data_IF_590142218071
#
_entry.id   IF_590142218071
#
_cell.length_a   1.000
_cell.length_b   1.000
_cell.length_c   1.000
_cell.angle_alpha   90.00
_cell.angle_beta   90.00
_cell.angle_gamma   90.00
#
_symmetry.space_group_name_H-M   'P 1'
#
loop_
_entity.id
_entity.type
_entity.pdbx_description
1 polymer ?
#
# COMPACT_ATOMS: atom_id res chain seq x y z
N UNK A 1 -15.90 -35.78 21.52
CA UNK A 1 -16.13 -36.14 20.49
C UNK A 1 -15.29 -34.79 19.05
N UNK A 2 -14.51 -35.56 18.79
CA UNK A 2 -13.66 -34.86 17.41
C UNK A 2 -14.22 -34.14 16.37
N UNK A 3 -13.87 -33.20 15.97
CA UNK A 3 -14.13 -32.67 14.27
C UNK A 3 -13.57 -32.54 13.29
N UNK A 4 -12.49 -33.42 13.38
CA UNK A 4 -11.69 -33.95 12.42
C UNK A 4 -12.22 -34.68 10.97
N UNK A 5 -12.63 -34.32 10.08
CA UNK A 5 -13.37 -35.28 8.74
C UNK A 5 -14.36 -34.13 8.08
N UNK A 6 -13.78 -33.38 7.33
CA UNK A 6 -14.26 -32.63 5.87
C UNK A 6 -13.16 -31.84 5.48
N UNK A 7 -12.17 -32.53 4.80
CA UNK A 7 -11.46 -32.13 3.47
C UNK A 7 -11.36 -33.31 2.82
N UNK A 8 -11.74 -33.65 2.09
CA UNK A 8 -10.97 -34.55 0.88
C UNK A 8 -12.82 -34.62 -0.17
N UNK A 9 -12.67 -34.03 -1.34
CA UNK A 9 -13.33 -34.59 -2.34
C UNK A 9 -13.73 -32.98 -3.53
N UNK A 10 -12.50 -32.83 -4.20
CA UNK A 10 -12.77 -32.84 -5.36
C UNK A 10 -11.74 -31.93 -6.31
N UNK A 11 -10.99 -33.03 -6.87
CA UNK A 11 -9.99 -33.65 -7.92
C UNK A 11 -11.07 -33.61 -9.27
N UNK A 12 -10.17 -33.04 -10.19
CA UNK A 12 -10.18 -33.22 -11.61
C UNK A 12 -10.96 -32.49 -12.54
N UNK A 13 -10.94 -31.10 -13.10
CA UNK A 13 -11.44 -31.54 -14.36
C UNK A 13 -10.50 -29.72 -15.11
N UNK A 14 -9.77 -30.49 -15.82
CA UNK A 14 -9.66 -30.46 -17.24
C UNK A 14 -8.91 -29.11 -17.92
N UNK A 15 -7.51 -28.64 -17.86
CA UNK A 15 -6.96 -28.48 -19.00
C UNK A 15 -7.12 -27.68 -20.37
N UNK A 16 -7.82 -25.98 -20.70
CA UNK A 16 -7.38 -25.64 -22.07
C UNK A 16 -8.80 -23.90 -21.87
N UNK A 17 -7.44 -22.95 -21.58
CA UNK A 17 -7.94 -21.70 -22.00
C UNK A 17 -7.27 -20.58 -21.24
N UNK A 18 -5.97 -21.42 -21.64
CA UNK A 18 -4.72 -20.17 -20.22
C UNK A 18 -3.74 -19.12 -20.84
N UNK A 19 -4.23 -18.82 -22.10
CA UNK A 19 -3.03 -17.65 -22.63
C UNK A 19 -3.66 -16.04 -22.69
N UNK A 20 -4.97 -16.18 -23.02
CA UNK A 20 -5.80 -14.82 -23.42
C UNK A 20 -6.08 -14.12 -21.63
N UNK A 21 -5.97 -14.38 -20.94
CA UNK A 21 -6.47 -13.92 -19.58
C UNK A 21 -5.22 -13.62 -18.84
N UNK A 22 -3.88 -13.87 -18.66
CA UNK A 22 -2.96 -13.26 -18.23
C UNK A 22 -2.38 -11.79 -18.83
N UNK A 23 -2.58 -11.33 -19.98
CA UNK A 23 -2.43 -10.28 -20.18
C UNK A 23 -3.40 -8.89 -19.34
N UNK A 24 -4.99 -9.73 -19.59
CA UNK A 24 -5.94 -8.45 -18.46
C UNK A 24 -5.55 -8.46 -17.26
N UNK A 25 -5.34 -9.38 -16.16
CA UNK A 25 -4.75 -9.72 -14.76
C UNK A 25 -3.36 -8.64 -14.64
N UNK A 26 -2.33 -8.40 -15.54
CA UNK A 26 -1.33 -7.40 -15.59
C UNK A 26 -2.06 -6.12 -15.48
N UNK A 27 -3.10 -5.76 -16.24
CA UNK A 27 -3.29 -4.35 -16.04
C UNK A 27 -3.95 -4.05 -14.84
N UNK A 28 -4.01 -4.99 -13.57
CA UNK A 28 -4.70 -4.62 -12.31
C UNK A 28 -3.52 -4.24 -11.28
N UNK A 29 -2.13 -4.77 -11.46
CA UNK A 29 -0.94 -3.84 -11.24
C UNK A 29 -0.49 -2.75 -11.56
N UNK A 30 -0.61 -2.45 -13.21
CA UNK A 30 -0.02 -1.38 -13.24
C UNK A 30 -0.92 0.10 -12.39
N UNK A 31 -2.29 0.07 -12.26
CA UNK A 31 -3.26 0.81 -11.46
C UNK A 31 -2.38 1.04 -10.19
N UNK A 32 -1.58 0.01 -9.32
CA UNK A 32 -0.64 0.63 -8.13
C UNK A 32 0.52 0.86 -8.41
N UNK A 33 1.04 0.88 -9.55
CA UNK A 33 2.02 1.74 -9.96
C UNK A 33 1.84 2.81 -10.93
N UNK A 34 0.83 3.67 -10.15
CA UNK A 34 0.33 4.34 -11.11
C UNK A 34 1.66 5.56 -11.34
N UNK A 35 1.99 5.49 -12.36
CA UNK A 35 2.97 6.24 -12.92
C UNK A 35 4.36 6.05 -12.58
N UNK A 36 5.06 4.56 -12.81
CA UNK A 36 6.03 5.12 -13.23
C UNK A 36 5.90 5.15 -14.77
N UNK A 37 5.56 6.46 -15.32
CA UNK A 37 5.23 6.45 -16.49
C UNK A 37 6.63 5.57 -17.71
N UNK A 38 6.09 4.88 -17.84
CA UNK A 38 7.08 3.52 -18.92
C UNK A 38 7.30 4.23 -20.05
N UNK A 39 8.16 5.50 -19.98
CA UNK A 39 8.81 5.89 -21.52
C UNK A 39 9.44 4.62 -22.00
N UNK A 40 8.68 3.97 -22.74
CA UNK A 40 9.22 3.02 -23.59
C UNK A 40 10.13 3.48 -24.69
N UNK A 41 11.30 3.63 -24.54
CA UNK A 41 12.31 4.14 -24.90
C UNK A 41 12.46 2.67 -25.86
N UNK A 42 11.49 2.76 -27.18
CA UNK A 42 12.09 2.03 -28.42
C UNK A 42 13.15 2.00 -29.55
N UNK A 43 13.78 1.46 -29.13
CA UNK A 43 15.30 1.08 -30.13
C UNK A 43 14.49 1.62 -31.28
N UNK A 44 14.72 2.34 -32.21
CA UNK A 44 14.45 2.67 -33.90
C UNK A 44 14.02 4.46 -33.58
N UNK A 45 14.70 4.90 -34.54
CA UNK A 45 14.39 6.59 -34.63
C UNK A 45 12.90 7.01 -35.14
N UNK A 46 11.98 7.07 -33.89
CA UNK A 46 10.83 7.60 -34.22
C UNK A 46 10.89 9.05 -33.02
N UNK A 47 11.45 9.95 -33.51
CA UNK A 47 10.93 11.21 -32.71
C UNK A 47 9.28 11.51 -32.35
N UNK A 48 9.14 10.71 -31.43
CA UNK A 48 7.70 10.08 -30.78
C UNK A 48 7.78 11.89 -30.10
N UNK A 49 5.98 12.14 -30.62
CA UNK A 49 5.84 13.68 -30.21
C UNK A 49 5.48 13.64 -28.49
N UNK A 50 6.32 14.49 -27.81
CA UNK A 50 5.97 14.32 -26.10
C UNK A 50 4.76 14.95 -26.29
N UNK A 51 4.05 14.03 -25.42
CA UNK A 51 2.65 14.44 -24.83
C UNK A 51 2.90 15.21 -23.35
N UNK A 52 3.02 16.47 -23.96
CA UNK A 52 3.25 17.71 -22.48
C UNK A 52 2.08 17.63 -22.09
N UNK A 53 0.21 17.36 -22.58
CA UNK A 53 -0.91 17.19 -21.78
C UNK A 53 -0.77 16.75 -20.66
N UNK A 54 -0.94 17.41 -19.55
CA UNK A 54 -1.25 16.56 -18.08
C UNK A 54 -2.40 15.77 -17.76
N UNK A 55 -1.56 14.95 -17.05
CA UNK A 55 -2.74 14.07 -17.34
C UNK A 55 -3.48 13.81 -16.25
N UNK A 56 -4.76 13.85 -15.62
CA UNK A 56 -5.78 13.97 -14.25
C UNK A 56 -6.14 12.58 -13.79
N UNK A 57 -5.85 12.14 -12.96
CA UNK A 57 -6.24 10.97 -12.44
C UNK A 57 -7.54 11.23 -11.13
N UNK A 58 -7.94 10.54 -11.25
CA UNK A 58 -8.47 10.87 -9.58
C UNK A 58 -8.96 9.46 -8.67
N UNK A 59 -8.87 9.45 -7.37
CA UNK A 59 -9.95 8.24 -6.88
C UNK A 59 -10.54 9.40 -5.27
N UNK A 60 -12.06 8.64 -5.66
CA UNK A 60 -13.02 8.76 -4.49
C UNK A 60 -13.17 7.38 -3.48
N UNK A 61 -13.39 7.02 -2.76
CA UNK A 61 -13.68 6.81 -1.84
C UNK A 61 -14.81 6.77 -0.45
N UNK A 62 -16.23 6.63 -0.64
CA UNK A 62 -16.99 6.43 0.47
C UNK A 62 -17.50 5.38 1.25
N UNK A 63 -17.97 5.41 2.14
CA UNK A 63 -17.99 4.48 2.95
C UNK A 63 -19.21 4.09 4.20
N UNK A 64 -19.62 3.42 4.86
CA UNK A 64 -20.70 3.59 5.42
C UNK A 64 -19.61 2.41 6.71
N UNK A 65 -19.22 2.49 8.15
CA UNK A 65 -18.50 1.67 9.35
C UNK A 65 -19.72 1.37 10.34
N UNK A 66 -19.77 0.20 10.38
CA UNK A 66 -20.72 0.01 11.92
C UNK A 66 -19.66 -1.21 12.47
N UNK A 67 -19.63 -0.31 14.07
CA UNK A 67 -18.38 -0.62 14.65
C UNK A 67 -19.37 -1.04 15.96
N UNK A 68 -18.53 -2.58 16.74
CA UNK A 68 -19.01 -3.62 18.07
C UNK A 68 -18.50 -3.10 19.01
N UNK A 69 -18.81 -2.20 20.25
CA UNK A 69 -18.21 -1.74 21.45
C UNK A 69 -16.98 -3.47 21.29
N UNK A 70 -16.09 -3.19 22.27
CA UNK A 70 -15.02 -3.99 22.60
C UNK A 70 -15.76 -4.89 23.67
N UNK A 71 -16.33 -4.21 24.69
CA UNK A 71 -17.50 -5.02 25.31
C UNK A 71 -18.53 -6.10 25.12
N UNK A 72 -18.86 -5.80 23.68
CA UNK A 72 -19.79 -6.27 22.49
C UNK A 72 -21.17 -5.38 23.04
N UNK A 73 -21.78 -4.55 23.80
CA UNK A 73 -23.16 -4.19 24.00
C UNK A 73 -23.52 -2.76 23.40
N UNK A 74 -22.57 -2.12 22.91
CA UNK A 74 -22.66 -0.75 22.04
C UNK A 74 -22.21 -1.04 20.62
N UNK A 75 -23.38 -0.65 19.60
CA UNK A 75 -23.01 0.01 18.52
C UNK A 75 -22.98 1.08 17.53
N UNK A 76 -21.86 1.36 16.93
CA UNK A 76 -21.95 2.98 16.70
C UNK A 76 -21.62 2.54 15.25
N UNK A 77 -22.25 3.78 14.19
CA UNK A 77 -22.25 3.80 12.90
C UNK A 77 -21.81 4.96 12.35
N UNK A 78 -21.00 5.33 11.56
CA UNK A 78 -20.77 6.50 10.20
C UNK A 78 -20.89 6.29 8.47
N UNK A 79 -21.42 7.39 8.09
CA UNK A 79 -20.34 7.47 6.96
C UNK A 79 -19.15 8.39 6.88
N UNK A 80 -18.69 8.36 5.96
CA UNK A 80 -17.24 8.79 6.08
C UNK A 80 -16.97 9.06 4.64
N UNK A 81 -16.41 10.35 3.84
CA UNK A 81 -15.78 10.51 2.91
C UNK A 81 -14.19 9.93 3.07
N UNK A 82 -13.77 8.75 2.66
CA UNK A 82 -12.50 8.11 3.28
C UNK A 82 -11.39 9.07 2.69
N UNK A 83 -11.61 9.25 1.45
CA UNK A 83 -10.59 9.66 0.62
C UNK A 83 -11.24 10.52 -0.53
N UNK A 84 -10.90 11.54 -0.73
CA UNK A 84 -10.98 12.13 -2.48
C UNK A 84 -9.76 12.61 -3.11
N UNK A 85 -8.76 11.47 -3.47
CA UNK A 85 -7.46 12.36 -4.63
C UNK A 85 -7.75 12.55 -5.62
N UNK A 86 -7.11 13.56 -5.94
CA UNK A 86 -6.71 14.09 -6.99
C UNK A 86 -5.24 13.97 -7.63
N UNK A 87 -4.77 14.02 -8.83
CA UNK A 87 -3.45 13.64 -8.93
C UNK A 87 -3.08 14.26 -10.50
N UNK A 88 -2.13 14.75 -10.79
CA UNK A 88 -1.41 15.74 -11.81
C UNK A 88 -0.49 15.07 -12.32
N UNK A 89 -0.77 14.15 -13.40
CA UNK A 89 1.14 14.21 -13.78
C UNK A 89 1.03 14.70 -15.32
N UNK A 90 2.73 14.81 -15.64
CA UNK A 90 3.26 15.48 -16.95
C UNK A 90 4.49 15.45 -17.24
N UNK A 91 5.01 15.56 -18.28
CA UNK A 91 6.43 15.66 -18.86
C UNK A 91 7.01 17.45 -18.98
N UNK A 92 7.91 17.90 -18.69
CA UNK A 92 8.25 19.26 -19.04
C UNK A 92 9.49 19.04 -20.39
N UNK A 93 9.89 18.03 -20.31
CA UNK A 93 10.84 17.61 -20.96
C UNK A 93 10.93 15.43 -21.55
N UNK A 94 11.63 15.42 -22.76
CA UNK A 94 11.24 14.29 -22.88
C UNK A 94 11.60 12.57 -21.98
N UNK A 95 12.59 13.62 -20.92
CA UNK A 95 12.82 12.55 -19.80
C UNK A 95 12.54 13.00 -18.66
N UNK A 96 12.70 14.48 -18.02
CA UNK A 96 11.86 15.06 -17.13
C UNK A 96 10.60 15.14 -17.36
N UNK A 97 10.13 14.62 -15.80
CA UNK A 97 8.54 14.62 -15.62
C UNK A 97 8.45 14.94 -14.39
N UNK A 98 7.02 15.23 -14.20
CA UNK A 98 6.58 15.76 -12.55
C UNK A 98 5.22 14.96 -12.33
N UNK A 99 5.23 15.25 -11.29
CA UNK A 99 3.64 14.35 -10.01
C UNK A 99 3.69 15.24 -9.34
N UNK A 100 2.07 15.36 -8.82
CA UNK A 100 1.27 16.24 -7.80
C UNK A 100 0.28 15.50 -7.57
N UNK A 101 0.04 15.50 -6.19
CA UNK A 101 -1.27 14.26 -5.80
C UNK A 101 -1.37 14.76 -4.15
N UNK A 102 -2.81 15.28 -4.40
CA UNK A 102 -3.84 16.08 -3.15
C UNK A 102 -4.93 14.45 -2.88
N UNK A 103 -4.85 14.61 -1.73
CA UNK A 103 -6.13 13.95 -0.69
C UNK A 103 -6.92 15.59 -0.92
N UNK A 104 -8.02 15.51 -1.34
CA UNK A 104 -8.78 16.84 -0.76
C UNK A 104 -9.40 16.66 0.46
N UNK A 105 -10.05 15.17 0.55
CA UNK A 105 -10.91 15.16 1.72
C UNK A 105 -10.35 13.64 2.61
N UNK A 106 -9.56 13.54 2.99
CA UNK A 106 -8.97 12.40 4.04
C UNK A 106 -9.45 12.64 5.36
N UNK A 107 -11.15 11.96 5.59
CA UNK A 107 -11.56 12.12 6.37
C UNK A 107 -11.63 13.03 7.06
N UNK A 108 -12.32 14.31 6.55
CA UNK A 108 -12.70 15.63 6.26
C UNK A 108 -11.63 16.80 6.32
N UNK A 109 -10.01 16.06 6.35
CA UNK A 109 -8.70 17.31 5.86
C UNK A 109 -7.90 16.94 5.15
N UNK A 110 -7.29 18.12 4.39
CA UNK A 110 -6.98 18.26 2.92
C UNK A 110 -5.03 18.31 3.33
N UNK A 111 -4.83 17.79 2.44
CA UNK A 111 -3.36 16.81 2.69
C UNK A 111 -2.55 17.20 1.37
N UNK A 112 -1.43 17.41 1.24
CA UNK A 112 -0.67 17.65 0.04
C UNK A 112 -0.28 16.00 0.20
N UNK A 113 -0.13 15.41 -0.39
CA UNK A 113 0.82 13.63 0.30
C UNK A 113 2.33 13.76 -1.05
N UNK A 114 1.78 13.63 -2.43
CA UNK A 114 3.39 13.58 -2.89
C UNK A 114 3.16 15.18 -4.19
N UNK A 115 4.86 15.50 -4.27
CA UNK A 115 5.18 16.39 -5.20
C UNK A 115 6.37 16.56 -5.56
N UNK A 116 6.44 15.57 -6.60
CA UNK A 116 8.05 15.61 -7.04
C UNK A 116 8.31 16.07 -8.66
N UNK A 117 9.21 15.82 -8.69
CA UNK A 117 10.20 15.88 -10.10
C UNK A 117 11.11 14.96 -9.97
N UNK A 118 10.88 14.05 -11.56
CA UNK A 118 11.97 13.06 -11.81
C UNK A 118 12.39 13.09 -12.96
N UNK A 119 14.11 12.85 -13.03
CA UNK A 119 14.88 13.01 -14.56
C UNK A 119 15.22 11.37 -14.60
N UNK A 120 14.83 10.55 -15.44
CA UNK A 120 14.98 9.53 -16.63
C UNK A 120 16.04 10.08 -17.09
N UNK A 121 17.16 9.61 -16.36
CA UNK A 121 18.79 9.30 -17.21
C UNK A 121 18.90 8.41 -18.44
N UNK A 122 18.51 7.20 -18.13
CA UNK A 122 18.42 6.38 -19.62
C UNK A 122 17.09 5.60 -19.20
N UNK A 123 17.25 4.26 -20.06
CA UNK A 123 16.43 3.02 -19.30
C UNK A 123 16.13 2.38 -18.15
N UNK A 124 17.43 2.80 -17.43
CA UNK A 124 17.78 1.86 -16.45
C UNK A 124 17.66 2.83 -15.09
N UNK A 125 18.17 4.05 -15.00
CA UNK A 125 18.42 4.61 -14.06
C UNK A 125 17.53 6.20 -14.30
N UNK A 126 17.12 6.42 -12.77
CA UNK A 126 16.19 7.45 -12.64
C UNK A 126 16.35 8.39 -11.19
N UNK A 127 16.27 9.13 -11.21
CA UNK A 127 16.47 10.11 -10.31
C UNK A 127 15.16 11.05 -10.34
N UNK A 128 14.67 11.23 -8.94
CA UNK A 128 13.24 12.24 -8.44
C UNK A 128 13.74 12.07 -6.67
N UNK A 129 13.29 13.55 -6.92
CA UNK A 129 13.60 14.77 -5.69
C UNK A 129 11.81 15.35 -5.29
N UNK A 130 11.66 15.47 -4.68
CA UNK A 130 10.59 15.95 -3.84
C UNK A 130 9.88 15.42 -2.88
N UNK A 131 8.67 15.76 -2.60
CA UNK A 131 8.06 14.98 -1.44
C UNK A 131 7.39 13.89 -1.63
N UNK A 132 7.69 12.71 -1.33
CA UNK A 132 6.74 11.29 -1.82
C UNK A 132 7.20 10.51 -0.52
N UNK A 133 6.36 9.26 -0.75
CA UNK A 133 6.66 8.21 -0.25
C UNK A 133 7.97 7.28 0.07
N UNK A 134 8.90 6.78 1.09
CA UNK A 134 10.04 6.46 1.04
C UNK A 134 10.31 4.83 0.61
N UNK A 135 10.88 5.12 -0.01
CA UNK A 135 11.07 3.13 -1.15
C UNK A 135 11.15 2.44 0.22
N UNK A 136 10.07 1.83 0.92
CA UNK A 136 10.08 0.54 2.02
C UNK A 136 8.76 0.04 2.06
N UNK A 137 8.80 -0.92 2.01
CA UNK A 137 7.44 -1.72 2.35
C UNK A 137 6.84 -2.29 1.22
N UNK A 138 5.77 -3.25 1.26
CA UNK A 138 4.88 -3.20 -0.12
C UNK A 138 3.50 -2.88 0.00
N UNK A 139 2.51 -3.23 1.34
CA UNK A 139 1.27 -2.63 1.11
C UNK A 139 1.02 -1.44 1.17
N UNK A 140 1.80 -0.77 1.97
CA UNK A 140 2.12 0.79 2.10
C UNK A 140 2.30 1.75 0.96
N UNK A 141 2.81 0.85 -0.24
CA UNK A 141 3.05 1.77 -1.21
C UNK A 141 1.55 1.41 -2.35
N UNK A 142 0.32 0.73 -1.90
CA UNK A 142 -0.88 0.46 -2.63
C UNK A 142 -1.44 1.88 -2.14
N UNK A 143 -2.32 2.33 -3.29
CA UNK A 143 -2.87 3.91 -2.80
C UNK A 143 -4.26 3.12 -2.89
N UNK A 144 -5.36 4.29 -2.75
CA UNK A 144 -6.64 3.79 -2.05
C UNK A 144 -7.58 3.06 -3.35
N UNK A 145 -7.26 3.29 -4.82
CA UNK A 145 -8.01 2.62 -5.67
C UNK A 145 -7.23 1.06 -6.09
N UNK A 146 -6.28 0.40 -5.45
CA UNK A 146 -5.86 -0.82 -5.54
C UNK A 146 -5.40 -1.32 -4.10
N UNK A 147 -6.18 -0.99 -3.14
CA UNK A 147 -6.41 -1.81 -2.08
C UNK A 147 -7.39 -3.14 -2.52
N UNK A 148 -7.10 -4.60 -1.66
CA UNK A 148 -7.72 -5.09 -1.13
C UNK A 148 -9.05 -5.44 -0.70
N UNK A 149 -8.45 -4.50 0.72
CA UNK A 149 -9.38 -4.20 1.91
C UNK A 149 -9.38 -2.99 1.76
N UNK A 150 -10.88 -2.64 2.61
CA UNK A 150 -11.43 -1.18 2.99
C UNK A 150 -10.51 -1.02 3.83
N UNK A 151 -9.46 -1.41 4.67
CA UNK A 151 -8.72 -0.81 5.58
C UNK A 151 -7.09 -1.47 5.19
N UNK A 152 -6.17 -0.90 5.23
CA UNK A 152 -4.69 -1.31 5.07
C UNK A 152 -4.27 -2.25 6.29
N UNK A 153 -3.40 -3.02 6.28
CA UNK A 153 -2.92 -4.06 7.19
C UNK A 153 -2.11 -3.24 8.03
N UNK A 154 -1.90 -3.79 9.23
CA UNK A 154 -1.42 -3.18 10.32
C UNK A 154 -0.02 -2.72 9.84
N UNK A 155 0.95 -3.49 9.00
CA UNK A 155 2.08 -3.12 8.75
C UNK A 155 2.12 -2.08 7.67
N UNK A 156 1.17 -2.08 6.98
CA UNK A 156 0.70 -1.24 5.43
C UNK A 156 0.17 0.50 6.48
N UNK A 157 -0.18 0.42 7.76
CA UNK A 157 -0.48 1.88 8.68
C UNK A 157 0.26 2.62 9.37
N UNK A 158 1.11 1.69 10.22
CA UNK A 158 1.63 1.25 11.32
C UNK A 158 2.74 1.67 11.30
N UNK A 159 3.40 0.60 10.83
CA UNK A 159 5.16 0.32 10.75
C UNK A 159 6.16 1.06 9.58
N UNK A 160 5.74 1.91 9.13
CA UNK A 160 6.34 2.95 8.11
C UNK A 160 5.71 3.72 7.19
N UNK A 161 4.24 3.90 6.71
CA UNK A 161 3.63 4.33 6.11
C UNK A 161 3.75 6.22 6.38
N UNK A 162 5.71 6.21 5.99
CA UNK A 162 5.99 7.70 5.78
C UNK A 162 6.31 8.49 4.36
N UNK A 163 5.56 9.46 4.07
CA UNK A 163 6.25 10.46 3.08
C UNK A 163 6.85 11.70 3.65
N UNK A 164 7.92 11.86 3.25
CA UNK A 164 8.83 12.71 3.69
C UNK A 164 9.55 13.82 2.13
N UNK A 165 10.20 14.40 2.69
CA UNK A 165 10.70 15.77 1.48
C UNK A 165 12.11 14.63 1.50
N UNK A 166 12.54 14.65 0.39
CA UNK A 166 13.57 14.11 -0.31
C UNK A 166 14.58 13.67 -1.73
N UNK A 167 15.13 13.11 -1.68
CA UNK A 167 15.81 13.00 -3.24
C UNK A 167 15.91 11.13 -2.92
N UNK A 168 15.49 10.17 -4.11
CA UNK A 168 16.11 9.03 -4.45
C UNK A 168 16.35 8.75 -5.69
N UNK A 169 17.71 7.33 -5.87
CA UNK A 169 18.11 7.51 -7.27
C UNK A 169 17.42 5.81 -7.32
N UNK A 170 17.24 5.21 -8.63
CA UNK A 170 16.54 4.06 -9.01
C UNK A 170 17.08 3.04 -10.10
N UNK A 171 17.35 2.29 -9.86
CA UNK A 171 17.79 0.86 -10.99
C UNK A 171 16.72 0.34 -11.41
N UNK A 172 16.23 0.23 -12.79
CA UNK A 172 15.24 -0.72 -13.43
C UNK A 172 15.80 -1.65 -14.01
N UNK A 173 16.00 -2.85 -13.76
CA UNK A 173 16.73 -3.94 -14.55
C UNK A 173 15.98 -4.14 -15.84
N UNK A 174 16.03 -4.83 -17.00
CA UNK A 174 15.40 -4.23 -18.05
C UNK A 174 15.88 -6.43 -18.25
N UNK A 175 17.43 -6.62 -18.36
CA UNK A 175 17.32 -8.37 -18.46
C UNK A 175 16.83 -8.89 -17.13
N UNK A 176 17.71 -8.39 -16.41
CA UNK A 176 17.42 -8.78 -14.95
C UNK A 176 16.20 -8.15 -14.43
N UNK A 177 15.04 -8.80 -13.70
CA UNK A 177 14.05 -8.10 -13.17
C UNK A 177 14.20 -7.55 -12.13
N UNK A 178 14.92 -6.98 -11.66
CA UNK A 178 15.25 -6.20 -10.20
C UNK A 178 15.18 -4.71 -10.48
N UNK A 179 14.78 -4.27 -9.60
CA UNK A 179 14.36 -3.01 -9.23
C UNK A 179 15.02 -2.89 -7.91
N UNK A 180 16.29 -1.71 -7.87
CA UNK A 180 16.25 -0.76 -6.49
C UNK A 180 16.45 0.50 -6.31
N UNK A 181 16.01 0.72 -5.37
CA UNK A 181 15.50 2.23 -5.06
C UNK A 181 16.36 2.96 -4.01
N UNK A 182 17.11 3.70 -3.98
CA UNK A 182 17.46 4.22 -2.48
C UNK A 182 17.49 5.99 -2.68
N UNK A 183 17.16 6.21 -1.33
CA UNK A 183 16.70 7.55 -1.17
C UNK A 183 17.39 7.85 0.38
N UNK A 184 17.49 9.59 0.18
CA UNK A 184 17.95 10.41 1.88
C UNK A 184 16.83 11.25 1.68
N UNK A 185 16.39 11.34 2.74
CA UNK A 185 14.92 12.39 3.43
C UNK A 185 15.55 13.03 4.38
N UNK A 186 14.48 14.40 4.21
CA UNK A 186 14.26 15.31 6.00
C UNK A 186 13.77 14.43 6.74
N UNK A 187 14.26 14.14 8.30
CA UNK A 187 13.84 13.41 9.15
C UNK A 187 12.64 13.64 10.40
N UNK A 188 11.93 14.89 9.33
CA UNK A 188 11.20 15.65 9.72
C UNK A 188 9.50 14.82 9.23
N UNK A 189 8.55 15.56 9.60
CA UNK A 189 7.45 15.28 9.30
C UNK A 189 6.76 15.96 7.98
N UNK A 190 6.52 15.11 6.85
CA UNK A 190 5.68 15.75 5.62
C UNK A 190 5.22 17.24 5.59
N UNK A 191 5.15 18.02 6.77
CA UNK A 191 3.95 18.65 7.19
C UNK A 191 5.27 19.92 7.68
N UNK A 192 6.27 19.79 7.88
CA UNK A 192 7.22 20.36 8.05
C UNK A 192 8.23 20.42 7.42
N UNK A 193 8.93 21.24 6.45
CA UNK A 193 9.65 21.21 5.70
C UNK A 193 11.42 22.43 5.96
N UNK A 194 10.74 23.34 7.13
CA UNK A 194 11.54 24.32 7.33
C UNK A 194 12.40 24.12 8.53
N UNK A 195 12.58 23.09 9.35
CA UNK A 195 13.58 23.15 10.11
C UNK A 195 14.89 22.70 9.47
N UNK A 196 15.94 23.05 9.69
CA UNK A 196 17.47 22.45 9.40
C UNK A 196 17.71 21.29 9.94
N UNK A 197 18.54 20.17 9.59
CA UNK A 197 18.33 18.96 10.40
C UNK A 197 19.86 18.33 10.39
N UNK A 198 20.50 17.67 11.63
CA UNK A 198 21.30 17.53 12.40
C UNK A 198 21.48 15.95 11.18
N UNK A 199 20.30 15.75 11.21
CA UNK A 199 20.36 13.77 10.41
C UNK A 199 19.35 13.78 9.82
N UNK A 200 19.63 12.79 8.81
CA UNK A 200 18.82 12.36 7.79
C UNK A 200 18.31 11.38 8.03
N UNK A 201 17.28 10.80 7.23
CA UNK A 201 16.58 9.57 6.98
C UNK A 201 16.99 8.95 5.76
N UNK A 202 17.10 7.58 5.84
CA UNK A 202 17.69 6.85 4.86
C UNK A 202 17.08 5.56 4.38
N UNK A 203 16.22 5.14 3.50
CA UNK A 203 15.59 3.88 2.89
C UNK A 203 16.07 3.39 1.93
N UNK A 204 15.98 2.02 1.77
CA UNK A 204 16.76 1.63 0.68
C UNK A 204 15.40 0.07 0.11
N UNK A 205 15.16 0.09 -1.21
CA UNK A 205 14.08 -1.07 -1.24
C UNK A 205 14.73 -2.22 -2.52
N UNK A 206 14.52 -3.12 -2.87
CA UNK A 206 14.89 -3.98 -3.74
C UNK A 206 13.42 -5.02 -4.02
N UNK A 207 13.03 -4.87 -5.30
CA UNK A 207 12.32 -5.79 -5.95
C UNK A 207 12.72 -6.49 -6.85
N UNK A 208 12.70 -7.94 -7.01
CA UNK A 208 12.76 -8.71 -7.93
C UNK A 208 11.65 -10.34 -8.08
N UNK A 209 11.60 -9.58 -9.74
CA UNK A 209 10.21 -10.05 -10.38
C UNK A 209 11.05 -11.90 -10.96
N UNK A 210 10.12 -12.94 -10.63
CA UNK A 210 10.52 -14.06 -10.78
C UNK A 210 9.08 -14.73 -11.43
N UNK A 211 8.90 -14.85 -12.80
CA UNK A 211 7.62 -15.55 -13.50
C UNK A 211 6.26 -14.47 -12.46
N UNK A 212 5.74 -15.60 -11.72
CA UNK A 212 4.72 -15.15 -11.40
C UNK A 212 5.03 -14.39 -9.50
N UNK A 213 6.11 -14.80 -9.15
CA UNK A 213 6.45 -14.41 -7.84
C UNK A 213 7.39 -13.03 -7.99
N UNK A 214 6.61 -11.97 -7.35
CA UNK A 214 7.74 -11.15 -6.45
C UNK A 214 7.68 -11.22 -5.31
N UNK A 215 9.35 -11.10 -5.04
CA UNK A 215 9.87 -10.40 -3.58
C UNK A 215 10.65 -9.44 -3.36
N UNK A 216 10.26 -8.79 -2.39
CA UNK A 216 10.58 -7.19 -2.46
C UNK A 216 11.36 -7.34 -1.00
N UNK A 217 12.27 -6.90 -0.72
CA UNK A 217 13.38 -6.16 0.65
C UNK A 217 13.56 -4.68 0.64
N UNK A 218 13.21 -4.39 1.94
CA UNK A 218 13.31 -3.21 2.24
C UNK A 218 14.26 -2.95 3.58
N UNK A 219 14.60 -1.77 3.90
CA UNK A 219 15.40 -1.09 5.03
C UNK A 219 15.30 0.38 5.06
N UNK A 220 14.86 1.23 6.41
CA UNK A 220 14.92 2.15 6.49
C UNK A 220 15.57 2.59 7.63
N UNK A 221 15.95 3.80 7.93
CA UNK A 221 16.38 4.03 8.79
C UNK A 221 15.79 5.75 9.14
N UNK A 222 15.00 6.01 10.25
CA UNK A 222 14.17 7.50 10.12
C UNK A 222 14.11 7.78 11.48
N UNK A 223 14.00 9.08 11.49
CA UNK A 223 14.34 9.61 13.00
C UNK A 223 12.87 10.75 12.66
N UNK A 224 11.51 10.62 12.64
CA UNK A 224 10.77 11.65 12.59
C UNK A 224 10.82 12.40 14.10
N UNK A 225 10.89 12.10 14.98
CA UNK A 225 10.23 12.61 16.46
C UNK A 225 11.98 12.71 17.73
N UNK A 226 12.84 12.75 16.94
CA UNK A 226 14.08 12.50 17.28
C UNK A 226 14.33 11.03 18.20
N UNK A 227 13.49 10.28 18.04
CA UNK A 227 14.23 8.61 18.06
C UNK A 227 14.64 8.13 16.67
N UNK A 228 15.86 7.82 16.79
CA UNK A 228 16.10 6.52 15.40
C UNK A 228 15.22 5.16 15.73
N UNK A 229 14.77 5.20 14.90
CA UNK A 229 14.58 3.42 13.98
C UNK A 229 15.00 3.11 12.91
N UNK A 230 15.30 1.84 12.67
CA UNK A 230 15.95 1.06 12.05
C UNK A 230 14.75 0.23 11.41
N UNK A 231 14.44 0.35 10.49
CA UNK A 231 12.60 -0.97 10.04
C UNK A 231 13.32 -1.75 8.95
N UNK A 232 13.14 -3.02 8.96
CA UNK A 232 13.62 -4.02 7.66
C UNK A 232 12.12 -4.59 7.62
N UNK A 233 11.80 -4.95 6.06
CA UNK A 233 11.18 -5.61 5.37
C UNK A 233 11.33 -6.41 4.59
N UNK A 234 10.18 -7.98 4.92
CA UNK A 234 10.65 -8.72 3.31
C UNK A 234 9.01 -8.87 3.04
N UNK A 235 8.87 -9.27 1.38
CA UNK A 235 7.64 -9.61 1.43
C UNK A 235 7.35 -10.13 0.08
N UNK A 236 6.52 -11.00 -0.44
CA UNK A 236 6.85 -11.94 -1.42
C UNK A 236 5.27 -12.02 -1.49
N UNK A 237 4.77 -11.73 -3.21
CA UNK A 237 3.65 -11.62 -3.74
C UNK A 237 3.33 -12.72 -5.15
N UNK A 238 2.41 -13.44 -5.15
CA UNK A 238 2.80 -14.73 -5.51
C UNK A 238 1.19 -14.13 -6.41
N UNK A 239 1.14 -14.69 -7.71
CA UNK A 239 -0.11 -14.25 -8.79
C UNK A 239 -0.38 -15.83 -9.90
N UNK A 240 -1.04 -16.26 -9.04
CA UNK A 240 -1.44 -17.39 -10.12
C UNK A 240 -2.87 -17.63 -11.13
N UNK A 241 -3.06 -17.33 -12.22
CA UNK A 241 -4.48 -16.72 -12.91
C UNK A 241 -5.23 -16.04 -12.31
N UNK A 242 -6.29 -17.10 -11.32
CA UNK A 242 -7.55 -15.99 -10.51
C UNK A 242 -6.73 -16.09 -8.90
N UNK A 243 -5.87 -16.26 -8.44
CA UNK A 243 -5.22 -15.84 -6.93
C UNK A 243 -4.26 -15.35 -7.37
N UNK A 244 -4.40 -14.44 -6.40
CA UNK A 244 -2.88 -13.28 -5.80
C UNK A 244 -2.77 -13.78 -3.84
N UNK A 245 -1.78 -13.99 -3.69
CA UNK A 245 -1.20 -14.25 -2.41
C UNK A 245 -0.13 -13.98 -2.22
N UNK A 246 -0.27 -13.15 -1.00
CA UNK A 246 1.01 -11.86 -0.67
C UNK A 246 1.25 -12.20 1.21
N UNK A 247 2.44 -12.05 1.59
CA UNK A 247 3.14 -11.64 3.00
C UNK A 247 3.73 -11.04 2.72
N UNK A 248 3.58 -10.20 3.80
CA UNK A 248 4.87 -9.32 4.33
C UNK A 248 5.22 -9.27 5.73
N UNK A 249 6.50 -9.57 6.30
CA UNK A 249 6.70 -8.70 7.75
C UNK A 249 7.43 -7.42 7.46
N UNK A 250 7.36 -7.19 8.89
CA UNK A 250 8.28 -6.30 9.10
C UNK A 250 8.75 -6.10 10.16
N UNK A 251 10.20 -5.57 10.85
CA UNK A 251 10.47 -5.56 12.17
C UNK A 251 11.32 -4.09 12.55
N UNK A 252 10.64 -3.65 13.09
CA UNK A 252 11.51 -2.15 13.76
C UNK A 252 12.15 -2.51 14.92
N UNK A 253 13.25 -2.03 15.16
CA UNK A 253 14.23 -1.64 15.97
C UNK A 253 13.80 0.16 16.44
N UNK A 254 14.39 0.32 18.02
CA UNK A 254 14.44 1.86 18.05
C UNK A 254 16.26 1.71 18.62
N UNK A 255 16.90 2.97 18.51
CA UNK A 255 18.15 3.02 19.14
C UNK A 255 18.11 3.43 20.22
N UNK A 256 19.17 2.91 20.69
CA UNK A 256 19.60 2.72 22.19
C UNK A 256 18.48 2.32 23.41
N UNK A 257 18.28 1.00 23.17
CA UNK A 257 16.57 0.51 23.51
C UNK A 257 15.67 1.62 23.79
N UNK A 258 15.09 2.40 23.31
CA UNK A 258 14.46 3.56 24.14
C UNK A 258 13.10 2.69 23.97
N UNK A 259 12.33 1.66 22.79
CA UNK A 259 11.72 0.58 23.10
C UNK A 259 12.25 -0.41 22.57
N UNK A 260 10.71 -1.76 22.90
CA UNK A 260 11.02 -3.32 22.25
C UNK A 260 11.03 -3.26 21.16
N UNK A 261 11.40 -4.09 19.98
CA UNK A 261 11.97 -4.03 19.21
C UNK A 261 10.40 -4.71 18.74
N UNK A 262 9.58 -4.70 17.89
CA UNK A 262 8.57 -4.80 16.98
C UNK A 262 8.45 -5.30 15.97
N UNK A 263 7.21 -6.58 15.59
CA UNK A 263 7.72 -7.42 14.70
C UNK A 263 6.33 -7.20 14.37
N UNK A 264 5.57 -7.05 12.95
CA UNK A 264 4.67 -6.96 11.90
C UNK A 264 4.63 -7.76 11.19
N UNK A 265 3.17 -8.23 10.63
CA UNK A 265 2.84 -9.40 9.76
C UNK A 265 1.78 -9.08 9.21
N UNK A 266 1.38 -8.89 7.69
CA UNK A 266 0.46 -9.23 6.71
C UNK A 266 0.04 -10.06 5.94
N UNK A 267 -0.78 -11.50 5.91
CA UNK A 267 -1.01 -12.11 4.87
C UNK A 267 -2.49 -12.50 4.65
N UNK A 268 -2.42 -12.33 3.17
CA UNK A 268 -3.73 -12.22 2.48
C UNK A 268 -3.56 -13.27 1.06
N UNK A 269 -5.05 -13.25 0.74
CA UNK A 269 -5.69 -14.48 -0.60
C UNK A 269 -6.43 -13.49 -1.07
N UNK A 270 -6.42 -13.62 -2.20
CA UNK A 270 -7.88 -12.92 -3.02
C UNK A 270 -7.93 -13.58 -4.21
N UNK A 271 -9.11 -13.92 -4.69
CA UNK A 271 -9.45 -14.81 -5.61
C UNK A 271 -10.41 -14.47 -6.54
N UNK A 272 -10.50 -13.84 -7.72
CA UNK A 272 -11.01 -13.04 -8.60
C UNK A 272 -11.96 -13.54 -9.41
N UNK A 273 -13.21 -14.02 -10.28
CA UNK A 273 -14.00 -14.59 -10.74
C UNK A 273 -14.58 -13.33 -11.69
N UNK A 274 -14.15 -13.82 -13.17
CA UNK A 274 -14.73 -13.11 -14.42
C UNK A 274 -16.15 -13.19 -14.42
N UNK A 275 -17.16 -11.92 -14.50
CA UNK A 275 -18.24 -11.82 -14.34
C UNK A 275 -18.77 -11.36 -16.28
N UNK A 276 -20.02 -12.54 -16.88
CA UNK A 276 -19.66 -12.45 -18.14
C UNK A 276 -21.29 -11.56 -18.96
N UNK A 277 -22.21 -11.27 -18.08
CA UNK A 277 -23.36 -10.89 -18.15
C UNK A 277 -23.77 -9.61 -16.77
N UNK A 278 -22.95 -9.19 -16.93
CA UNK A 278 -23.78 -8.16 -15.81
C UNK A 278 -22.47 -6.80 -16.16
N UNK A 279 -22.94 -5.67 -15.48
CA UNK A 279 -22.56 -4.67 -15.69
C UNK A 279 -20.91 -4.52 -15.04
N UNK A 280 -21.27 -5.49 -13.95
CA UNK A 280 -19.64 -5.82 -12.98
C UNK A 280 -19.22 -6.60 -13.97
N UNK A 281 -18.02 -6.31 -14.23
CA UNK A 281 -17.47 -7.57 -15.14
C UNK A 281 -15.87 -8.55 -13.98
N UNK A 282 -16.15 -8.65 -12.57
CA UNK A 282 -15.41 -9.20 -11.63
C UNK A 282 -15.93 -9.15 -10.06
N UNK A 283 -16.15 -10.49 -9.64
CA UNK A 283 -16.45 -10.38 -8.47
C UNK A 283 -14.99 -11.58 -7.70
N UNK A 284 -14.97 -10.54 -6.87
CA UNK A 284 -13.32 -10.79 -5.78
C UNK A 284 -14.08 -11.55 -4.48
N UNK A 285 -12.92 -12.33 -3.88
CA UNK A 285 -13.53 -12.89 -2.64
C UNK A 285 -11.79 -12.63 -1.89
N UNK A 286 -12.10 -11.90 -0.53
CA UNK A 286 -11.00 -11.94 -0.18
C UNK A 286 -10.47 -12.23 1.78
N UNK A 287 -9.48 -12.60 1.65
CA UNK A 287 -9.38 -13.22 3.35
C UNK A 287 -7.63 -12.96 3.82
N UNK A 288 -8.06 -11.99 5.08
CA UNK A 288 -6.39 -11.72 5.54
C UNK A 288 -6.06 -11.77 6.95
N UNK A 289 -5.02 -12.30 7.30
CA UNK A 289 -4.67 -12.11 8.73
C UNK A 289 -3.28 -10.80 8.73
N UNK A 290 -3.73 -10.78 9.69
CA UNK A 290 -2.39 -9.22 10.42
C UNK A 290 -2.47 -9.08 11.83
N UNK A 291 -1.24 -8.63 12.17
CA UNK A 291 -0.74 -8.42 13.24
C UNK A 291 0.33 -7.35 13.37
N UNK A 292 0.63 -7.02 14.67
CA UNK A 292 1.62 -6.52 15.03
C UNK A 292 1.51 -6.09 16.51
N UNK A 293 3.43 -6.65 17.07
CA UNK A 293 3.70 -6.10 18.33
C UNK A 293 2.94 -4.63 19.09
N UNK A 294 3.12 -4.72 20.47
CA UNK A 294 3.03 -3.11 20.60
C UNK A 294 4.09 -2.14 20.39
N UNK A 295 4.17 -0.58 20.09
CA UNK A 295 5.08 -0.46 19.51
C UNK A 295 5.11 1.51 19.76
N UNK A 296 6.07 1.53 19.74
CA UNK A 296 6.22 3.56 20.06
C UNK A 296 6.21 3.93 18.53
N UNK A 297 5.58 5.26 18.43
CA UNK A 297 5.76 6.18 17.23
C UNK A 297 7.08 7.10 17.26
N UNK A 298 8.01 6.43 17.77
CA UNK A 298 9.20 7.29 18.63
C UNK A 298 9.30 8.60 18.91
N UNK A 299 7.95 9.37 19.18
CA UNK A 299 7.91 10.61 19.94
C UNK A 299 8.00 10.30 21.39
N UNK A 300 9.02 10.79 22.36
CA UNK A 300 9.16 10.88 23.70
C UNK A 300 7.72 11.35 23.94
N UNK A 301 8.02 11.18 25.20
CA UNK A 301 7.03 12.62 25.90
C UNK A 301 8.00 13.16 26.32
N UNK A 302 6.86 14.26 27.79
CA UNK A 302 7.73 14.78 28.52
C UNK A 302 8.79 14.71 29.54
N UNK A 303 9.17 13.72 29.37
CA UNK A 303 10.20 12.62 30.09
C UNK A 303 11.72 12.19 29.86
N UNK A 304 11.42 12.44 27.66
CA UNK A 304 12.25 11.76 27.51
C UNK A 304 12.10 10.05 26.86
N UNK A 305 11.27 9.64 27.85
CA UNK A 305 10.52 7.97 27.59
C UNK A 305 9.67 8.06 26.17
N UNK A 306 9.78 7.09 25.72
CA UNK A 306 8.91 6.56 24.05
C UNK A 306 8.07 5.72 25.06
N UNK A 307 6.44 6.67 24.81
CA UNK A 307 5.43 5.91 25.05
C UNK A 307 4.95 4.59 24.33
N UNK A 308 4.26 3.62 24.74
CA UNK A 308 3.68 2.75 23.96
C UNK A 308 2.27 3.39 23.58
N UNK A 309 2.43 3.85 22.38
CA UNK A 309 1.53 4.78 21.42
C UNK A 309 0.44 3.42 21.01
N UNK A 310 0.69 2.40 20.29
CA UNK A 310 0.21 1.34 19.67
C UNK A 310 -0.19 -0.22 20.49
N UNK A 311 -1.16 -0.64 21.04
CA UNK A 311 -0.87 -2.00 21.69
C UNK A 311 -1.38 -2.77 20.27
N UNK A 312 -0.14 -3.92 21.14
CA UNK A 312 -0.37 -5.61 20.09
C UNK A 312 -1.66 -5.56 19.83
N UNK A 313 -1.98 -5.98 18.64
CA UNK A 313 -3.03 -6.50 18.31
C UNK A 313 -2.78 -7.42 16.74
N UNK A 314 -4.13 -8.27 16.79
CA UNK A 314 -4.09 -9.22 15.12
C UNK A 314 -5.32 -8.94 14.92
N UNK A 315 -5.82 -9.26 13.63
CA UNK A 315 -7.00 -8.73 12.97
C UNK A 315 -7.18 -10.22 12.04
N UNK A 316 -8.27 -10.49 12.13
CA UNK A 316 -8.69 -11.66 10.34
C UNK A 316 -9.58 -10.38 10.50
N UNK A 317 -9.49 -9.93 8.65
CA UNK A 317 -10.58 -9.51 7.50
C UNK A 317 -11.28 -10.86 6.35
N UNK A 318 -12.35 -10.86 6.36
CA UNK A 318 -13.22 -11.32 5.39
C UNK A 318 -13.67 -10.62 4.85
N UNK A 319 -13.83 -10.75 3.45
CA UNK A 319 -14.06 -9.71 2.13
C UNK A 319 -14.93 -10.07 0.85
N UNK A 320 -15.62 -9.21 -0.07
CA UNK A 320 -15.84 -9.50 -1.32
C UNK A 320 -15.84 -8.36 -1.82
N UNK A 321 -15.60 -8.02 -2.81
CA UNK A 321 -15.72 -7.02 -3.98
C UNK A 321 -16.07 -7.34 -5.20
N UNK A 322 -17.27 -6.62 -5.89
CA UNK A 322 -17.67 -6.56 -6.96
C UNK A 322 -17.18 -5.29 -7.84
N UNK A 323 -16.56 -5.28 -8.94
CA UNK A 323 -15.67 -4.28 -9.67
C UNK A 323 -16.32 -4.39 -10.95
N UNK A 324 -16.84 -3.16 -11.68
CA UNK A 324 -16.46 -2.49 -12.89
C UNK A 324 -15.18 -2.14 -12.65
N UNK A 325 -14.40 -2.80 -13.97
CA UNK A 325 -13.11 -2.75 -14.71
C UNK A 325 -13.10 -2.29 -15.84
N UNK A 326 -12.35 -1.44 -16.44
CA UNK A 326 -12.54 -0.61 -18.08
C UNK A 326 -11.38 0.48 -17.26
N UNK A 327 -10.12 0.06 -17.66
CA UNK A 327 -9.01 0.58 -17.52
C UNK A 327 -8.82 2.39 -18.55
N UNK A 328 -8.85 3.02 -18.07
CA UNK A 328 -8.48 3.45 -16.78
C UNK A 328 -9.56 3.16 -15.76
N UNK A 329 -10.47 3.64 -16.07
CA UNK A 329 -12.01 3.62 -14.97
C UNK A 329 -11.76 2.48 -14.19
N UNK A 330 -12.35 2.72 -13.21
CA UNK A 330 -12.85 1.72 -12.53
C UNK A 330 -13.54 2.00 -11.23
N UNK A 331 -14.46 0.90 -10.98
CA UNK A 331 -15.94 0.86 -9.78
C UNK A 331 -15.97 -0.37 -8.84
N UNK A 332 -15.40 -0.12 -8.02
CA UNK A 332 -15.96 -1.25 -7.28
C UNK A 332 -17.23 -0.64 -5.52
N UNK A 333 -17.64 -1.84 -5.49
CA UNK A 333 -18.49 -1.86 -4.09
C UNK A 333 -17.58 -2.95 -3.73
N UNK A 334 -17.28 -2.77 -2.12
CA UNK A 334 -16.65 -3.86 -1.61
C UNK A 334 -17.36 -3.93 0.40
N UNK A 335 -17.43 -5.11 0.68
CA UNK A 335 -17.66 -5.59 1.59
C UNK A 335 -16.59 -6.28 2.46
N UNK A 336 -16.74 -5.54 3.68
CA UNK A 336 -15.83 -6.08 4.39
C UNK A 336 -16.09 -6.54 6.18
N UNK A 337 -15.54 -7.81 6.56
CA UNK A 337 -16.09 -8.07 8.11
C UNK A 337 -14.35 -7.78 8.78
N UNK A 338 -14.30 -7.42 9.92
CA UNK A 338 -12.61 -7.27 10.41
C UNK A 338 -12.92 -7.26 11.94
N UNK A 339 -12.06 -8.50 12.36
CA UNK A 339 -12.71 -9.52 13.88
C UNK A 339 -11.28 -8.79 14.54
N UNK A 340 -11.13 -8.03 15.75
CA UNK A 340 -10.01 -8.00 15.95
C UNK A 340 -9.60 -8.71 17.28
N UNK A 341 -8.62 -9.22 17.30
CA UNK A 341 -7.91 -9.47 19.11
C UNK A 341 -7.14 -8.47 19.51
N UNK A 342 -6.96 -8.30 20.66
CA UNK A 342 -6.61 -7.64 21.87
C UNK A 342 -6.19 -8.30 22.99
N UNK A 343 -4.73 -8.22 23.84
CA UNK A 343 -4.31 -8.69 25.00
C UNK A 343 -5.42 -8.36 26.01
N UNK A 344 -5.70 -9.36 27.06
CA UNK A 344 -6.73 -9.09 28.21
C UNK A 344 -6.34 -7.76 28.75
N UNK A 345 -7.07 -6.94 28.91
CA UNK A 345 -7.37 -5.76 29.57
C UNK A 345 -6.54 -4.64 28.56
N UNK A 346 -6.19 -5.17 27.35
CA UNK A 346 -5.98 -3.86 26.64
C UNK A 346 -7.00 -3.26 25.96
N UNK A 347 -7.24 -1.79 25.90
CA UNK A 347 -8.22 -0.96 25.28
C UNK A 347 -8.01 -0.91 23.88
N UNK A 348 -8.97 -1.05 23.01
CA UNK A 348 -8.86 -1.05 21.29
C UNK A 348 -8.88 0.34 20.67
N UNK A 349 -8.05 0.87 20.62
CA UNK A 349 -7.96 2.36 19.85
C UNK A 349 -9.05 2.49 18.80
N UNK A 350 -9.63 3.62 19.21
CA UNK A 350 -10.89 4.37 18.42
C UNK A 350 -11.04 3.70 17.05
N UNK A 351 -12.38 2.97 16.76
CA UNK A 351 -12.26 2.82 15.28
C UNK A 351 -11.37 1.36 15.13
N UNK A 352 -11.32 0.51 16.08
CA UNK A 352 -10.16 -0.35 15.95
C UNK A 352 -11.07 -1.77 16.36
N UNK A 353 -12.16 -1.84 16.97
CA UNK A 353 -13.32 -2.73 17.16
C UNK A 353 -13.38 -3.61 16.24
N UNK A 354 -14.17 -4.42 16.11
CA UNK A 354 -14.81 -5.65 14.96
C UNK A 354 -15.82 -4.70 14.28
N UNK A 355 -15.97 -4.91 13.29
CA UNK A 355 -16.49 -4.13 12.36
C UNK A 355 -17.22 -4.46 11.00
N UNK A 356 -17.86 -4.25 10.67
CA UNK A 356 -18.33 -4.16 9.46
C UNK A 356 -18.19 -2.81 7.88
N UNK A 357 -17.43 -3.07 6.78
CA UNK A 357 -17.24 -1.94 6.10
C UNK A 357 -17.72 -2.13 4.93
N UNK A 358 -18.96 -0.80 4.85
CA UNK A 358 -19.29 -1.09 3.08
C UNK A 358 -18.74 0.05 2.53
N UNK A 359 -17.97 0.01 0.92
CA UNK A 359 -17.63 0.89 0.77
C UNK A 359 -17.37 0.71 -1.40
N UNK A 360 -17.76 2.26 -1.44
CA UNK A 360 -17.78 2.52 -3.05
C UNK A 360 -16.67 3.28 -3.21
N UNK A 361 -15.89 2.53 -4.39
CA UNK A 361 -14.57 3.39 -4.65
C UNK A 361 -14.78 3.40 -5.97
N UNK A 362 -14.54 4.82 -6.84
CA UNK A 362 -14.59 5.10 -8.31
C UNK A 362 -12.99 5.99 -8.21
N UNK A 363 -12.31 5.36 -9.77
CA UNK A 363 -11.11 5.50 -9.66
C UNK A 363 -11.04 6.32 -11.54
N UNK A 364 -10.90 7.23 -12.01
CA UNK A 364 -10.47 7.66 -13.18
C UNK A 364 -9.68 8.34 -14.05
#
# INVERSE_FOLDING_TARGET
>A
MNPLRIFALCGLMTFSASAILASELTGLEKGSEVAAASVSVADGDVKSKIDYVPKIHGVIRTRWEGEFAHDGEDFHQRFQVRNARLLVEGNVLSNVGYYVRIDACDRGKMKILDAWVRWTIDKHWRVQAGQFRIPFGTDCFRGPGSYYFANRSFVGKYLLNIRQVGAKVGYYGSKIPLTVEVGMFNATPMTDHEPWQDAMDYAAKATYRLNNVTFATSFASVEPYGVRMNVVSGSTTWQWDRWIVEGEYVNKHYTNHAHDAVDGWNVFGSYALPLHKSVFNQLSFQARYDGMLAHSTGKPDSDGVLPTDNPRRHRITVGSQLAYVKNPLKALIRLNYEHYFYGTGTPAPQGESNKVVAELVVTF
#
